data_IF_069535134050
#
_entry.id   IF_069535134050
#
_cell.length_a   1.000
_cell.length_b   1.000
_cell.length_c   1.000
_cell.angle_alpha   90.00
_cell.angle_beta   90.00
_cell.angle_gamma   90.00
#
_symmetry.space_group_name_H-M   'P 1'
#
loop_
_entity.id
_entity.type
_entity.pdbx_description
1 polymer ?
#
# COMPACT_ATOMS: atom_id res chain seq x y z
N UNK A 1 -9.29 22.28 -15.55
CA UNK A 1 -8.28 21.00 -16.21
C UNK A 1 -7.96 20.49 -14.51
N UNK A 2 -8.83 19.88 -13.89
CA UNK A 2 -8.46 19.40 -12.56
C UNK A 2 -8.99 18.22 -12.29
N UNK A 3 -10.04 17.46 -12.06
CA UNK A 3 -10.63 16.50 -12.19
C UNK A 3 -10.13 14.90 -12.55
N UNK A 4 -9.72 14.55 -13.76
CA UNK A 4 -9.29 12.83 -13.96
C UNK A 4 -7.81 12.83 -13.34
N UNK A 5 -6.67 13.61 -12.64
CA UNK A 5 -5.41 13.33 -12.14
C UNK A 5 -5.64 12.04 -10.79
N UNK A 6 -6.78 12.09 -10.24
CA UNK A 6 -6.66 11.88 -8.80
C UNK A 6 -7.44 10.20 -8.73
N UNK A 7 -8.52 10.38 -9.55
CA UNK A 7 -9.70 9.06 -9.10
C UNK A 7 -8.92 7.38 -9.40
N UNK A 8 -7.30 7.36 -9.82
CA UNK A 8 -6.75 6.39 -10.52
C UNK A 8 -5.59 5.58 -9.68
N UNK A 9 -5.35 6.87 -8.79
CA UNK A 9 -4.43 6.53 -8.03
C UNK A 9 -4.53 5.67 -7.02
N UNK A 10 -5.40 4.64 -6.58
CA UNK A 10 -5.68 3.61 -5.41
C UNK A 10 -5.76 2.40 -6.28
N UNK A 11 -5.59 2.20 -7.78
CA UNK A 11 -5.54 1.07 -8.23
C UNK A 11 -4.12 0.34 -8.53
N UNK A 12 -4.11 -1.02 -7.95
CA UNK A 12 -3.31 -1.71 -8.13
C UNK A 12 -2.88 -2.68 -9.44
N UNK A 13 -2.17 -2.11 -10.67
CA UNK A 13 -1.61 -2.15 -12.07
C UNK A 13 -0.32 -3.10 -11.53
N UNK A 14 -0.42 -4.03 -10.65
CA UNK A 14 0.84 -5.05 -11.11
C UNK A 14 0.58 -6.10 -11.40
N UNK A 15 1.21 -5.62 -12.68
CA UNK A 15 1.11 -7.04 -13.75
C UNK A 15 2.33 -7.75 -13.14
N UNK A 16 2.41 -8.73 -12.70
CA UNK A 16 2.16 -9.91 -12.83
C UNK A 16 1.95 -10.77 -13.37
N UNK A 17 2.63 -11.47 -14.47
CA UNK A 17 2.73 -12.49 -16.03
C UNK A 17 3.00 -13.90 -14.94
N UNK A 18 1.26 -14.16 -14.56
CA UNK A 18 1.38 -15.72 -14.35
C UNK A 18 1.61 -16.43 -15.89
N UNK A 19 2.64 -17.18 -16.19
CA UNK A 19 3.02 -18.09 -17.46
C UNK A 19 1.78 -19.26 -17.47
N UNK A 20 1.05 -19.20 -18.47
CA UNK A 20 0.32 -20.18 -18.85
C UNK A 20 0.95 -21.25 -19.35
N UNK A 21 0.27 -22.50 -18.75
CA UNK A 21 0.37 -23.79 -19.39
C UNK A 21 -1.03 -24.57 -18.97
N UNK A 22 -1.65 -25.07 -19.45
CA UNK A 22 -2.44 -26.09 -19.50
C UNK A 22 -2.16 -27.17 -19.60
N UNK A 23 -2.56 -28.09 -18.63
CA UNK A 23 -2.88 -29.45 -18.83
C UNK A 23 -3.78 -29.62 -18.09
N UNK A 24 -4.87 -30.24 -18.83
CA UNK A 24 -6.27 -30.00 -18.14
C UNK A 24 -6.15 -31.94 -17.68
N UNK A 25 -6.41 -32.42 -16.62
CA UNK A 25 -6.16 -33.68 -16.03
C UNK A 25 -7.75 -33.49 -15.25
N UNK A 26 -8.57 -34.24 -15.74
CA UNK A 26 -9.85 -34.89 -15.18
C UNK A 26 -9.88 -35.60 -13.65
N UNK A 27 -9.96 -35.00 -12.52
CA UNK A 27 -10.07 -35.78 -11.65
C UNK A 27 -11.27 -35.70 -10.52
N UNK A 28 -11.41 -37.25 -10.23
CA UNK A 28 -12.61 -37.64 -9.28
C UNK A 28 -12.79 -36.58 -7.94
N UNK A 29 -13.77 -36.48 -7.63
CA UNK A 29 -13.90 -35.18 -6.36
C UNK A 29 -13.19 -35.49 -4.90
N UNK A 30 -12.29 -35.25 -4.90
CA UNK A 30 -11.23 -35.43 -3.39
C UNK A 30 -11.97 -35.13 -2.11
N UNK A 31 -12.19 -35.68 -1.47
CA UNK A 31 -12.20 -35.53 0.05
C UNK A 31 -11.66 -34.23 0.36
N UNK A 32 -12.34 -32.74 0.91
CA UNK A 32 -11.56 -31.83 1.56
C UNK A 32 -10.71 -31.94 2.52
N UNK A 33 -9.61 -31.84 2.05
CA UNK A 33 -8.39 -31.78 3.14
C UNK A 33 -8.51 -31.35 4.48
N UNK A 34 -8.10 -30.86 5.55
CA UNK A 34 -8.35 -30.21 6.54
C UNK A 34 -7.33 -29.61 7.24
N UNK A 35 -6.14 -29.96 5.91
CA UNK A 35 -5.07 -28.99 6.22
C UNK A 35 -4.35 -28.90 5.03
N UNK A 36 -3.38 -27.87 4.70
CA UNK A 36 -2.68 -28.00 3.37
C UNK A 36 -1.40 -28.15 3.61
N UNK A 37 -0.63 -28.97 2.27
CA UNK A 37 0.57 -29.34 2.17
C UNK A 37 1.42 -28.77 0.68
N UNK A 38 2.12 -27.59 0.73
CA UNK A 38 2.37 -26.92 -0.67
C UNK A 38 4.00 -27.56 -0.45
N UNK A 39 4.11 -28.63 -1.59
CA UNK A 39 5.33 -28.56 -1.87
C UNK A 39 6.06 -27.96 -3.21
N UNK A 40 7.20 -27.20 -2.99
CA UNK A 40 8.15 -27.09 -4.43
C UNK A 40 8.98 -27.28 -4.76
N UNK A 41 9.26 -27.20 -5.77
CA UNK A 41 10.78 -27.65 -6.94
C UNK A 41 11.10 -26.16 -7.62
N UNK A 42 11.89 -25.89 -7.24
CA UNK A 42 12.55 -24.28 -7.64
C UNK A 42 14.04 -24.36 -8.01
N UNK A 43 14.21 -24.58 -9.08
CA UNK A 43 16.08 -24.71 -9.90
C UNK A 43 16.25 -22.90 -9.62
N UNK A 44 17.60 -23.07 -9.79
CA UNK A 44 18.51 -21.59 -10.58
C UNK A 44 18.98 -21.11 -8.89
N UNK A 45 17.88 -21.53 -7.46
CA UNK A 45 18.68 -21.01 -5.92
C UNK A 45 19.61 -21.89 -5.90
N UNK A 46 20.67 -21.85 -4.97
CA UNK A 46 21.33 -22.68 -4.14
C UNK A 46 20.83 -22.91 -2.69
N UNK A 47 21.21 -24.57 -2.50
CA UNK A 47 21.04 -25.15 -1.13
C UNK A 47 20.98 -24.30 0.12
N UNK A 48 20.29 -24.22 0.69
CA UNK A 48 19.92 -23.56 2.20
C UNK A 48 19.04 -22.22 2.12
N UNK A 49 19.08 -21.88 0.92
CA UNK A 49 18.13 -20.91 0.65
C UNK A 49 17.20 -20.84 1.29
N UNK A 50 16.87 -19.74 2.62
CA UNK A 50 16.07 -19.15 3.40
C UNK A 50 14.44 -19.15 2.61
N UNK A 51 13.37 -19.76 2.72
CA UNK A 51 12.08 -19.71 2.25
C UNK A 51 11.18 -19.00 3.27
N UNK A 52 10.77 -18.11 3.27
CA UNK A 52 9.83 -16.97 4.05
C UNK A 52 8.10 -17.35 3.34
N UNK A 53 7.30 -17.94 4.04
CA UNK A 53 5.85 -18.03 4.02
C UNK A 53 5.13 -16.71 4.81
N UNK A 54 4.87 -15.87 3.48
CA UNK A 54 4.32 -14.47 4.13
C UNK A 54 3.05 -14.06 4.02
N UNK A 55 2.22 -13.76 4.33
CA UNK A 55 0.74 -13.16 4.17
C UNK A 55 0.67 -11.89 3.33
N UNK A 56 0.16 -12.69 2.31
CA UNK A 56 0.05 -11.48 1.67
C UNK A 56 -1.51 -10.85 1.42
N UNK A 57 -2.01 -9.80 0.62
CA UNK A 57 -2.91 -9.00 0.41
C UNK A 57 -3.67 -8.74 1.32
N UNK A 58 -3.01 -7.91 2.17
CA UNK A 58 -3.72 -7.25 3.23
C UNK A 58 -2.97 -5.68 3.61
N UNK A 59 -2.78 -5.11 2.69
CA UNK A 59 -2.46 -3.13 2.76
C UNK A 59 -1.82 -3.19 4.22
N UNK A 60 -0.55 -4.16 4.29
CA UNK A 60 0.14 -3.76 5.56
C UNK A 60 1.43 -4.44 5.45
N UNK A 61 2.47 -4.30 6.26
CA UNK A 61 3.67 -4.98 6.22
C UNK A 61 3.64 -6.16 7.00
N UNK A 62 3.78 -7.69 6.37
CA UNK A 62 3.70 -9.13 7.34
C UNK A 62 4.63 -9.80 7.64
N UNK A 63 4.75 -10.48 8.73
CA UNK A 63 5.35 -11.37 9.46
C UNK A 63 5.35 -12.45 8.82
N UNK A 64 6.46 -13.29 8.39
CA UNK A 64 7.03 -14.75 7.92
C UNK A 64 5.87 -14.97 9.00
N UNK A 65 4.90 -16.38 8.46
CA UNK A 65 4.42 -17.47 9.14
C UNK A 65 4.73 -18.59 9.94
N UNK A 66 5.88 -18.62 8.42
CA UNK A 66 6.53 -19.83 8.42
C UNK A 66 8.08 -19.70 7.75
N UNK A 67 8.87 -20.24 8.55
CA UNK A 67 10.01 -20.70 7.29
C UNK A 67 10.27 -21.93 7.05
N UNK A 68 10.98 -22.06 6.01
CA UNK A 68 12.12 -23.50 5.68
C UNK A 68 13.02 -23.56 4.87
N UNK A 69 13.60 -23.96 4.42
CA UNK A 69 15.26 -23.91 3.29
C UNK A 69 14.77 -24.58 2.01
N UNK A 70 15.62 -24.23 1.34
CA UNK A 70 15.63 -25.21 0.05
C UNK A 70 16.19 -26.11 0.13
N UNK A 71 16.44 -27.64 -0.15
CA UNK A 71 17.29 -28.64 -0.15
C UNK A 71 16.99 -29.41 -1.55
N UNK A 72 18.01 -29.65 -2.44
CA UNK A 72 18.27 -30.52 -3.74
C UNK A 72 16.74 -29.87 -5.10
N UNK A 73 17.02 -28.55 -4.39
CA UNK A 73 15.71 -27.58 -5.35
C UNK A 73 13.98 -27.93 -4.91
N UNK A 74 14.28 -28.76 -3.95
CA UNK A 74 12.47 -28.95 -2.84
C UNK A 74 12.65 -28.03 -1.39
N UNK A 75 11.04 -27.51 -1.08
CA UNK A 75 10.63 -27.35 -0.27
C UNK A 75 9.41 -27.88 0.02
N UNK A 76 8.72 -27.47 1.22
CA UNK A 76 7.58 -28.06 2.05
C UNK A 76 7.13 -27.50 2.99
N UNK A 77 6.02 -26.67 3.39
CA UNK A 77 5.11 -25.94 3.96
C UNK A 77 3.84 -26.38 4.22
N UNK A 78 3.57 -27.01 5.42
CA UNK A 78 2.43 -28.03 6.03
C UNK A 78 1.60 -27.25 7.02
N UNK A 79 0.45 -27.24 7.22
CA UNK A 79 -0.42 -26.13 7.90
C UNK A 79 -2.28 -26.42 8.14
N UNK A 80 -2.77 -25.47 8.56
CA UNK A 80 -4.07 -25.62 8.71
C UNK A 80 -4.93 -24.60 8.53
N UNK A 81 -5.52 -23.88 7.46
CA UNK A 81 -6.30 -22.70 6.99
C UNK A 81 -7.98 -22.90 7.42
N UNK A 82 -8.20 -21.92 7.99
CA UNK A 82 -9.70 -21.69 8.56
C UNK A 82 -10.52 -21.32 7.24
N UNK A 83 -9.55 -20.85 6.03
CA UNK A 83 -10.30 -20.63 4.35
C UNK A 83 -9.08 -19.95 4.00
N UNK A 84 -9.23 -20.43 1.90
CA UNK A 84 -7.88 -20.09 1.28
C UNK A 84 -7.43 -18.49 1.74
N UNK A 85 -5.94 -18.63 1.33
CA UNK A 85 -5.18 -17.23 1.94
C UNK A 85 -4.17 -17.26 0.51
N UNK A 86 -3.95 -15.78 0.13
CA UNK A 86 -2.96 -15.71 -0.92
C UNK A 86 -1.27 -15.83 0.27
N UNK A 87 -0.57 -16.10 -0.25
CA UNK A 87 0.39 -15.71 0.00
C UNK A 87 1.67 -15.37 -0.08
N UNK A 88 3.07 -14.84 -0.14
CA UNK A 88 4.22 -14.55 -0.66
C UNK A 88 5.08 -15.45 0.15
N UNK A 89 6.13 -16.46 -0.98
CA UNK A 89 6.76 -17.01 -1.05
C UNK A 89 7.96 -16.11 -1.10
N UNK A 90 8.84 -15.66 -0.52
CA UNK A 90 10.15 -14.62 -0.47
C UNK A 90 11.59 -15.73 -0.02
N UNK A 91 12.66 -15.21 -0.99
CA UNK A 91 13.62 -16.39 -1.05
C UNK A 91 14.57 -15.56 -0.76
N UNK A 92 15.59 -16.25 0.31
CA UNK A 92 16.54 -15.33 0.76
C UNK A 92 16.53 -14.22 1.04
N UNK A 93 17.48 -13.77 1.44
CA UNK A 93 17.60 -12.08 1.32
C UNK A 93 17.27 -11.10 0.11
N UNK A 94 17.38 -11.37 -1.03
CA UNK A 94 16.85 -10.99 -2.15
C UNK A 94 15.72 -10.55 -2.39
N UNK A 95 15.44 -9.35 -3.29
CA UNK A 95 14.14 -8.78 -3.96
C UNK A 95 13.65 -9.74 -4.73
N UNK A 96 12.25 -10.10 -4.52
CA UNK A 96 11.77 -11.28 -5.32
C UNK A 96 10.91 -12.49 -4.94
N UNK A 97 9.49 -12.33 -5.05
CA UNK A 97 8.58 -13.18 -4.24
C UNK A 97 7.96 -14.35 -5.31
N UNK A 98 7.49 -15.39 -5.38
CA UNK A 98 6.16 -16.22 -6.14
C UNK A 98 4.36 -16.36 -5.34
N UNK A 99 3.62 -15.27 -5.91
CA UNK A 99 1.91 -14.95 -4.93
C UNK A 99 1.81 -17.08 -5.19
N UNK A 100 0.88 -17.28 -3.66
CA UNK A 100 0.48 -18.85 -4.14
C UNK A 100 -0.53 -18.30 -3.18
N UNK A 101 -2.19 -18.53 -4.04
CA UNK A 101 -2.96 -19.19 -3.38
C UNK A 101 -3.49 -20.43 -2.38
N UNK A 102 -3.17 -20.33 -1.10
CA UNK A 102 -2.98 -21.48 -0.36
C UNK A 102 -4.77 -21.98 0.47
N UNK A 103 -4.76 -23.31 0.08
CA UNK A 103 -6.01 -24.03 0.85
C UNK A 103 -5.56 -25.34 1.05
N UNK A 104 -6.74 -25.98 2.02
CA UNK A 104 -6.56 -26.91 2.91
C UNK A 104 -6.38 -27.84 1.82
N UNK A 105 -5.38 -28.54 0.93
CA UNK A 105 -5.09 -29.56 0.19
C UNK A 105 -3.53 -29.29 -0.19
N UNK A 106 -3.42 -30.98 -1.55
CA UNK A 106 -2.01 -31.29 -1.79
C UNK A 106 -1.59 -29.83 -2.79
N UNK A 107 -0.56 -29.04 -2.54
CA UNK A 107 -0.61 -28.06 -3.46
C UNK A 107 0.91 -28.12 -3.97
N UNK A 108 0.92 -28.09 -5.50
CA UNK A 108 2.45 -28.41 -6.18
C UNK A 108 3.01 -26.57 -6.65
N UNK A 109 3.95 -26.10 -6.73
CA UNK A 109 4.74 -24.98 -7.00
C UNK A 109 6.00 -25.48 -7.83
N UNK A 110 6.14 -25.42 -9.17
CA UNK A 110 7.43 -25.39 -9.77
C UNK A 110 7.70 -23.39 -10.08
N UNK A 111 9.44 -23.26 -10.29
CA UNK A 111 9.53 -22.32 -11.01
C UNK A 111 10.90 -22.19 -11.29
N UNK A 112 11.40 -21.50 -11.86
CA UNK A 112 12.90 -21.26 -12.55
C UNK A 112 13.35 -20.08 -11.59
N UNK A 113 14.25 -20.15 -11.25
CA UNK A 113 15.02 -18.55 -10.53
C UNK A 113 15.87 -18.36 -11.55
N UNK A 114 15.53 -16.73 -11.59
CA UNK A 114 17.38 -16.11 -12.01
C UNK A 114 17.62 -14.78 -11.07
N UNK A 115 18.98 -15.00 -10.49
CA UNK A 115 19.58 -14.36 -9.98
C UNK A 115 20.08 -12.99 -10.42
N UNK A 116 19.70 -12.04 -10.72
CA UNK A 116 19.85 -10.27 -11.35
C UNK A 116 20.96 -10.27 -10.65
N UNK A 117 22.08 -9.85 -11.42
CA UNK A 117 23.27 -9.61 -10.43
C UNK A 117 23.36 -7.76 -10.29
N UNK A 118 22.61 -7.26 -11.54
CA UNK A 118 22.67 -5.56 -11.90
C UNK A 118 21.42 -5.24 -10.55
N UNK A 119 20.84 -5.69 -9.95
CA UNK A 119 19.18 -5.45 -9.34
C UNK A 119 19.39 -5.79 -7.58
N UNK A 120 20.94 -5.55 -7.16
CA UNK A 120 21.20 -5.87 -5.58
C UNK A 120 21.26 -7.45 -5.77
N UNK A 121 20.93 -8.39 -6.26
CA UNK A 121 20.73 -9.85 -6.53
C UNK A 121 19.25 -10.21 -6.68
N UNK A 122 18.30 -9.12 -7.21
CA UNK A 122 16.81 -9.57 -7.32
C UNK A 122 16.43 -10.40 -8.12
N UNK A 123 15.26 -11.76 -7.40
CA UNK A 123 15.45 -12.80 -8.14
C UNK A 123 13.75 -12.63 -9.01
N UNK A 124 14.31 -13.07 -9.98
CA UNK A 124 13.19 -13.32 -11.43
C UNK A 124 12.77 -14.44 -11.29
N UNK A 125 11.24 -15.13 -11.29
CA UNK A 125 11.06 -16.35 -11.79
C UNK A 125 10.52 -16.27 -12.84
N UNK A 126 10.45 -17.53 -13.46
CA UNK A 126 9.54 -17.82 -14.51
C UNK A 126 9.22 -18.76 -14.75
N UNK A 127 8.45 -19.72 -15.29
CA UNK A 127 8.04 -20.97 -15.87
C UNK A 127 7.13 -21.43 -14.43
N UNK A 128 6.64 -20.37 -13.82
CA UNK A 128 5.79 -20.40 -12.20
C UNK A 128 4.28 -21.32 -12.77
N UNK A 129 4.32 -22.68 -12.33
CA UNK A 129 3.29 -23.29 -12.29
C UNK A 129 2.91 -23.62 -10.48
N UNK A 130 1.99 -23.36 -10.46
CA UNK A 130 0.95 -23.89 -9.27
C UNK A 130 -0.06 -24.94 -9.82
N UNK A 131 -0.16 -25.90 -8.84
CA UNK A 131 -1.19 -26.81 -8.95
C UNK A 131 -1.76 -27.66 -8.24
N UNK A 132 -2.76 -28.03 -7.75
CA UNK A 132 -3.72 -28.15 -6.64
C UNK A 132 -4.32 -28.20 -5.87
N UNK A 133 -4.48 -26.45 -6.02
CA UNK A 133 -5.21 -25.42 -5.53
C UNK A 133 -6.40 -25.51 -6.54
N UNK A 134 -7.69 -25.15 -6.06
CA UNK A 134 -9.03 -24.64 -6.64
C UNK A 134 -8.83 -23.40 -6.90
N UNK A 135 -8.80 -22.73 -5.16
CA UNK A 135 -8.65 -21.44 -4.83
C UNK A 135 -7.34 -21.14 -6.24
N UNK A 136 -6.15 -21.23 -6.17
CA UNK A 136 -5.37 -20.82 -7.47
C UNK A 136 -6.03 -20.66 -8.62
N UNK A 137 -6.22 -21.79 -8.94
CA UNK A 137 -7.38 -22.16 -10.70
C UNK A 137 -7.77 -21.07 -11.03
N UNK A 138 -9.06 -21.06 -9.98
CA UNK A 138 -10.07 -20.06 -9.81
C UNK A 138 -9.19 -18.49 -10.25
N UNK A 139 -8.41 -17.90 -9.22
CA UNK A 139 -7.83 -16.68 -9.08
C UNK A 139 -7.46 -16.32 -10.51
N UNK A 140 -6.71 -17.32 -11.16
CA UNK A 140 -5.92 -17.84 -12.52
C UNK A 140 -7.48 -17.09 -13.79
N UNK A 141 -8.00 -18.19 -13.86
CA UNK A 141 -9.31 -17.60 -14.62
C UNK A 141 -9.66 -16.18 -14.24
N UNK A 142 -10.33 -15.84 -13.43
CA UNK A 142 -11.00 -14.76 -12.63
C UNK A 142 -9.64 -13.64 -12.97
N UNK A 143 -8.69 -13.13 -12.93
CA UNK A 143 -7.46 -12.50 -13.55
C UNK A 143 -7.04 -12.63 -15.11
N UNK A 144 -7.57 -13.60 -15.91
CA UNK A 144 -7.05 -13.52 -17.31
C UNK A 144 -6.95 -12.14 -17.96
N UNK A 145 -8.06 -11.57 -17.70
CA UNK A 145 -8.10 -9.72 -18.04
C UNK A 145 -7.15 -9.31 -18.37
N UNK A 146 -6.21 -9.68 -17.22
CA UNK A 146 -5.07 -8.48 -16.68
C UNK A 146 -3.94 -8.99 -18.06
N UNK A 147 -4.41 -9.97 -18.98
CA UNK A 147 -3.62 -10.06 -20.27
C UNK A 147 -3.49 -9.27 -21.35
N UNK A 148 -5.13 -8.87 -21.60
CA UNK A 148 -5.68 -7.67 -22.32
C UNK A 148 -5.36 -6.36 -21.99
N UNK A 149 -5.56 -6.51 -20.44
CA UNK A 149 -5.06 -4.87 -20.38
C UNK A 149 -3.55 -4.56 -20.70
N UNK A 150 -2.96 -5.24 -20.23
CA UNK A 150 -1.64 -5.30 -20.40
C UNK A 150 -1.25 -4.54 -21.52
N UNK A 151 -1.99 -5.73 -22.93
CA UNK A 151 -1.81 -4.92 -24.54
C UNK A 151 -2.36 -3.77 -24.78
N UNK A 152 -3.60 -3.85 -24.21
CA UNK A 152 -4.15 -2.14 -23.99
C UNK A 152 -3.46 -1.22 -23.43
N UNK A 153 -2.06 -1.17 -22.17
CA UNK A 153 -1.82 -0.76 -22.08
C UNK A 153 -0.43 -0.30 -22.35
N UNK A 154 0.01 -1.42 -23.48
CA UNK A 154 1.38 -1.09 -24.35
C UNK A 154 1.05 -0.44 -25.19
N UNK A 155 -0.72 -0.82 -26.31
CA UNK A 155 -0.91 -0.22 -27.03
C UNK A 155 -1.47 1.62 -26.83
N UNK A 156 -2.03 1.96 -25.87
CA UNK A 156 -2.12 3.34 -25.56
C UNK A 156 -1.02 4.40 -25.47
N UNK A 157 0.38 3.85 -24.66
CA UNK A 157 1.45 4.21 -24.68
C UNK A 157 2.18 4.62 -25.76
N UNK A 158 1.82 3.62 -26.99
CA UNK A 158 2.73 3.47 -28.25
C UNK A 158 2.82 4.75 -29.02
N UNK A 159 3.77 5.37 -29.44
CA UNK A 159 4.01 7.14 -29.78
C UNK A 159 3.53 8.05 -29.40
N UNK A 160 3.12 8.03 -28.00
CA UNK A 160 3.07 8.56 -26.30
C UNK A 160 4.41 9.60 -25.86
N UNK A 161 5.62 8.20 -26.21
CA UNK A 161 6.92 8.46 -25.32
C UNK A 161 7.35 9.62 -25.59
N UNK A 162 7.58 10.13 -26.32
CA UNK A 162 8.47 11.72 -26.55
C UNK A 162 7.59 12.99 -25.72
N UNK A 163 6.08 12.66 -25.79
CA UNK A 163 5.38 13.63 -25.22
C UNK A 163 5.04 13.64 -23.74
N UNK A 164 4.83 12.48 -23.60
CA UNK A 164 4.82 11.63 -21.60
C UNK A 164 6.33 12.00 -21.34
N UNK A 165 7.54 11.61 -21.91
CA UNK A 165 9.13 12.16 -21.40
C UNK A 165 9.09 13.29 -21.01
N UNK A 166 8.86 14.54 -22.24
CA UNK A 166 8.75 16.06 -21.91
C UNK A 166 8.04 16.32 -20.80
N UNK A 167 6.71 15.72 -20.72
CA UNK A 167 5.98 16.31 -19.38
C UNK A 167 6.48 15.64 -18.39
N UNK A 168 7.05 14.62 -18.53
CA UNK A 168 7.62 13.55 -17.50
C UNK A 168 8.86 14.92 -16.72
N UNK A 169 10.05 15.34 -17.83
CA UNK A 169 10.76 16.29 -17.21
C UNK A 169 10.39 17.43 -17.08
N UNK A 170 9.38 17.98 -17.60
CA UNK A 170 8.60 19.26 -17.28
C UNK A 170 8.18 19.26 -15.52
N UNK A 171 7.70 18.61 -15.12
CA UNK A 171 7.30 18.22 -13.95
C UNK A 171 8.16 17.69 -13.13
N UNK A 172 9.53 16.72 -13.21
CA UNK A 172 10.73 16.79 -12.38
C UNK A 172 11.20 18.33 -12.16
N UNK A 173 11.32 19.58 -13.05
CA UNK A 173 12.26 20.39 -12.95
C UNK A 173 11.15 21.17 -11.76
N UNK A 174 9.65 21.18 -12.14
CA UNK A 174 8.63 21.95 -11.74
C UNK A 174 8.60 23.08 -12.79
N UNK A 175 8.74 22.67 -14.04
CA UNK A 175 8.48 24.10 -14.93
C UNK A 175 7.15 24.03 -15.52
N UNK A 176 6.11 24.44 -14.73
CA UNK A 176 4.77 24.78 -15.27
C UNK A 176 4.04 25.64 -16.32
N UNK A 177 5.13 26.07 -17.01
CA UNK A 177 4.97 26.60 -18.40
C UNK A 177 4.68 25.92 -19.23
N UNK A 178 6.40 25.12 -19.00
CA UNK A 178 6.35 24.19 -19.94
C UNK A 178 4.89 22.92 -19.84
N UNK A 179 4.88 22.46 -18.80
CA UNK A 179 3.76 21.63 -18.49
C UNK A 179 2.43 22.27 -19.20
N UNK A 180 2.06 23.34 -19.22
CA UNK A 180 0.88 23.92 -19.73
C UNK A 180 1.05 23.67 -20.85
N UNK A 181 1.73 24.26 -21.41
CA UNK A 181 2.26 24.02 -23.26
C UNK A 181 2.17 22.65 -23.32
N UNK A 182 3.07 21.34 -23.21
CA UNK A 182 2.66 20.34 -23.50
C UNK A 182 1.27 19.74 -23.07
N UNK A 183 0.61 20.08 -21.68
CA UNK A 183 -1.02 19.88 -21.60
C UNK A 183 -2.19 20.30 -22.96
N UNK A 184 -1.69 21.02 -23.55
CA UNK A 184 -2.42 21.83 -24.57
C UNK A 184 -2.30 21.22 -25.56
N UNK A 185 -1.02 20.78 -26.28
CA UNK A 185 -1.06 20.17 -27.47
C UNK A 185 -1.89 19.08 -27.81
N UNK A 186 -1.89 18.98 -28.94
CA UNK A 186 -2.67 18.03 -29.73
C UNK A 186 -2.48 16.40 -29.39
N UNK A 187 -0.97 16.01 -29.13
CA UNK A 187 -0.41 14.72 -28.79
C UNK A 187 -0.82 14.80 -27.33
N UNK A 188 -0.50 15.33 -26.65
CA UNK A 188 -0.94 15.35 -25.15
C UNK A 188 -2.48 15.00 -24.85
N UNK A 189 -3.32 16.20 -25.47
CA UNK A 189 -4.88 15.63 -25.59
C UNK A 189 -5.29 14.27 -25.82
N UNK A 190 -4.76 13.62 -27.17
CA UNK A 190 -4.63 12.53 -27.87
C UNK A 190 -4.51 11.63 -26.88
N UNK A 191 -3.11 11.66 -26.24
CA UNK A 191 -2.29 10.50 -25.39
C UNK A 191 -3.65 10.55 -23.98
N UNK A 192 -3.99 11.43 -23.03
CA UNK A 192 -4.84 11.12 -22.12
C UNK A 192 -6.20 11.02 -22.37
N UNK A 193 -6.96 11.38 -23.79
CA UNK A 193 -8.13 10.63 -24.02
C UNK A 193 -8.14 9.43 -24.19
N UNK A 194 -7.03 8.64 -24.79
CA UNK A 194 -6.33 7.27 -24.69
C UNK A 194 -6.41 6.45 -23.38
N UNK A 195 -5.58 7.44 -22.50
CA UNK A 195 -5.00 7.26 -21.31
C UNK A 195 -6.38 7.16 -20.62
N UNK A 196 -7.35 7.85 -20.36
CA UNK A 196 -8.59 8.21 -19.53
C UNK A 196 -9.73 7.28 -20.19
N UNK A 197 -9.70 6.30 -21.29
CA UNK A 197 -10.50 5.35 -22.10
C UNK A 197 -9.70 3.78 -20.93
N UNK A 198 -8.50 4.12 -21.50
CA UNK A 198 -8.21 2.74 -20.69
C UNK A 198 -8.02 2.28 -19.30
N UNK A 199 -8.34 3.52 -18.54
CA UNK A 199 -8.27 3.57 -17.24
C UNK A 199 -9.73 3.40 -16.73
N UNK A 200 -10.92 3.78 -17.90
CA UNK A 200 -11.78 3.37 -17.22
C UNK A 200 -12.17 2.17 -17.42
N UNK A 201 -11.59 1.45 -18.82
CA UNK A 201 -12.04 0.16 -18.59
C UNK A 201 -11.46 -0.87 -17.57
N UNK A 202 -10.17 -0.35 -17.11
CA UNK A 202 -9.66 -0.89 -15.96
C UNK A 202 -10.84 -0.69 -14.20
N UNK A 203 -11.44 0.62 -14.50
CA UNK A 203 -12.06 0.76 -13.75
C UNK A 203 -13.21 -0.33 -13.45
N UNK A 204 -13.77 -0.52 -14.69
CA UNK A 204 -15.27 -1.13 -14.87
C UNK A 204 -14.97 -2.49 -14.83
N UNK A 205 -14.02 -3.37 -15.39
CA UNK A 205 -13.63 -4.78 -15.13
C UNK A 205 -13.06 -4.98 -13.76
N UNK A 206 -12.65 -4.03 -13.14
CA UNK A 206 -12.35 -4.22 -11.48
C UNK A 206 -13.76 -4.40 -10.80
N UNK A 207 -14.48 -3.26 -11.08
CA UNK A 207 -15.67 -3.44 -10.68
C UNK A 207 -16.85 -4.18 -11.05
N UNK A 208 -16.62 -4.75 -11.88
CA UNK A 208 -17.19 -6.16 -12.32
C UNK A 208 -16.68 -7.38 -11.85
N UNK A 209 -15.81 -7.64 -11.84
CA UNK A 209 -14.61 -8.49 -10.87
C UNK A 209 -15.14 -8.95 -9.53
N UNK A 210 -14.91 -7.77 -8.85
CA UNK A 210 -15.43 -7.14 -7.43
C UNK A 210 -17.05 -7.72 -7.25
N UNK A 211 -17.76 -7.31 -8.47
CA UNK A 211 -19.65 -6.85 -8.09
C UNK A 211 -19.91 -8.67 -8.06
N UNK A 212 -19.21 -9.38 -9.38
CA UNK A 212 -19.78 -10.87 -9.48
C UNK A 212 -19.00 -11.58 -8.39
N UNK A 213 -18.57 -11.33 -7.56
CA UNK A 213 -17.96 -12.07 -5.95
C UNK A 213 -18.51 -11.89 -4.68
N UNK A 214 -19.68 -11.06 -4.98
CA UNK A 214 -20.10 -10.20 -3.70
C UNK A 214 -20.55 -10.69 -2.54
N UNK A 215 -20.93 -11.95 -3.70
CA UNK A 215 -21.41 -13.14 -2.49
C UNK A 215 -20.60 -14.17 -1.49
N UNK A 216 -19.45 -14.70 -1.93
CA UNK A 216 -17.92 -14.98 -1.43
C UNK A 216 -17.22 -14.21 -0.94
N UNK A 217 -15.65 -14.92 0.00
CA UNK A 217 -14.70 -14.37 0.20
C UNK A 217 -13.95 -13.72 -0.76
N UNK A 218 -13.91 -14.65 -2.20
CA UNK A 218 -13.57 -13.73 -3.59
C UNK A 218 -14.11 -12.33 -3.68
N UNK A 219 -15.26 -11.30 -3.08
CA UNK A 219 -15.45 -9.97 -3.50
C UNK A 219 -14.27 -9.45 -3.02
N UNK A 220 -14.11 -9.74 -1.24
CA UNK A 220 -13.32 -9.00 -0.40
C UNK A 220 -11.90 -8.97 -0.81
N UNK A 221 -11.53 -10.25 -1.15
CA UNK A 221 -10.06 -10.61 -1.71
C UNK A 221 -9.50 -9.67 -3.01
N UNK A 222 -10.78 -9.83 -3.89
CA UNK A 222 -10.57 -9.36 -5.40
C UNK A 222 -10.51 -7.47 -5.00
N UNK A 223 -11.43 -7.12 -4.51
CA UNK A 223 -11.24 -5.84 -3.36
C UNK A 223 -9.81 -5.49 -3.27
N UNK A 224 -9.64 -6.05 -1.88
CA UNK A 224 -7.94 -5.65 -1.45
C UNK A 224 -6.88 -5.92 -2.77
N UNK A 225 -6.92 -6.69 -3.59
CA UNK A 225 -5.55 -6.81 -4.45
C UNK A 225 -6.06 -6.37 -5.72
N UNK A 226 -6.97 -5.51 -6.13
CA UNK A 226 -7.32 -4.83 -7.17
C UNK A 226 -7.04 -3.47 -6.78
N UNK A 227 -7.46 -2.75 -5.55
CA UNK A 227 -6.92 -1.30 -4.67
C UNK A 227 -5.55 -1.35 -3.96
N UNK A 228 -5.16 -0.54 -4.16
CA UNK A 228 -3.77 -0.44 -3.39
C UNK A 228 -3.30 0.21 -2.09
N UNK A 229 -4.66 0.93 -1.84
CA UNK A 229 -4.99 1.34 -0.79
C UNK A 229 -7.18 1.77 -1.06
N UNK A 230 -7.70 1.93 0.12
CA UNK A 230 -9.16 2.47 -0.05
C UNK A 230 -9.00 3.75 0.53
N UNK A 231 -10.03 4.80 0.22
CA UNK A 231 -11.05 5.36 0.09
C UNK A 231 -12.01 5.64 0.20
N UNK A 232 -13.38 6.46 0.70
CA UNK A 232 -14.36 6.62 1.52
C UNK A 232 -15.09 6.16 0.04
N UNK A 233 -14.84 6.50 -1.03
CA UNK A 233 -15.48 6.09 -2.42
C UNK A 233 -15.62 4.56 -2.61
N UNK A 234 -15.36 3.44 -1.82
CA UNK A 234 -15.44 1.64 -1.85
C UNK A 234 -16.38 1.44 -0.97
N UNK A 235 -16.45 2.47 -0.41
CA UNK A 235 -17.76 1.99 0.72
C UNK A 235 -19.31 1.35 0.12
N UNK A 236 -19.46 2.09 -0.84
CA UNK A 236 -20.65 1.32 -1.36
C UNK A 236 -20.45 0.11 -2.07
N UNK A 237 -19.18 -0.32 -2.69
CA UNK A 237 -19.24 -1.80 -3.13
C UNK A 237 -18.86 -2.79 -2.06
N UNK A 238 -17.96 -2.18 -0.66
CA UNK A 238 -17.89 -2.93 0.23
C UNK A 238 -19.45 -3.23 0.97
N UNK A 239 -20.09 -2.61 1.01
CA UNK A 239 -21.33 -2.69 1.55
C UNK A 239 -22.48 -4.17 0.41
N UNK A 240 -22.52 -3.69 -0.61
CA UNK A 240 -23.23 -4.83 -1.27
C UNK A 240 -22.72 -6.38 -1.21
N UNK A 241 -21.25 -6.40 -0.65
CA UNK A 241 -20.97 -7.70 0.26
C UNK A 241 -22.05 -8.77 1.10
N UNK A 242 -22.22 -9.81 0.90
CA UNK A 242 -22.85 -10.40 1.81
C UNK A 242 -22.56 -10.65 3.02
N UNK A 243 -23.70 -10.98 3.96
CA UNK A 243 -22.32 -11.14 5.68
C UNK A 243 -21.60 -12.25 5.70
N UNK A 244 -21.75 -13.37 4.70
CA UNK A 244 -20.71 -14.14 5.03
C UNK A 244 -19.45 -14.14 3.61
N UNK A 245 -19.54 -12.75 2.89
CA UNK A 245 -17.94 -12.01 2.53
C UNK A 245 -17.45 -11.38 3.64
N UNK A 246 -18.74 -10.13 4.16
CA UNK A 246 -17.69 -9.42 4.96
C UNK A 246 -17.60 -9.95 6.00
N UNK A 247 -17.68 -11.23 6.83
CA UNK A 247 -17.22 -11.86 8.15
C UNK A 247 -16.02 -13.00 7.48
N UNK A 248 -15.62 -12.70 6.26
CA UNK A 248 -14.31 -13.68 5.44
C UNK A 248 -13.16 -12.92 6.64
N UNK A 249 -12.06 -13.30 6.29
CA UNK A 249 -10.82 -13.02 6.40
C UNK A 249 -10.39 -11.40 5.60
N UNK A 250 -10.69 -11.53 4.46
CA UNK A 250 -10.51 -10.44 3.56
C UNK A 250 -11.14 -9.27 3.82
N UNK A 251 -12.45 -9.97 4.42
CA UNK A 251 -13.81 -9.13 4.56
C UNK A 251 -13.78 -8.17 5.68
N UNK A 252 -12.74 -8.84 6.73
CA UNK A 252 -12.71 -8.13 8.02
C UNK A 252 -11.53 -6.99 7.62
N UNK A 253 -10.60 -7.52 6.27
CA UNK A 253 -9.66 -6.65 6.42
C UNK A 253 -9.92 -5.27 5.28
N UNK A 254 -10.85 -5.52 4.77
CA UNK A 254 -11.60 -4.49 3.90
C UNK A 254 -12.22 -3.44 5.10
N UNK A 255 -12.93 -4.27 5.52
CA UNK A 255 -13.50 -3.36 6.74
C UNK A 255 -12.84 -2.69 7.84
N UNK A 256 -12.08 -3.12 8.42
CA UNK A 256 -10.84 -2.38 8.90
C UNK A 256 -10.15 -0.65 8.34
N UNK A 257 -9.62 -1.43 6.97
CA UNK A 257 -9.60 -0.29 6.23
C UNK A 257 -10.40 0.96 5.82
N UNK A 258 -11.76 0.48 5.40
CA UNK A 258 -12.86 1.51 4.79
C UNK A 258 -13.82 2.02 6.34
N UNK A 259 -13.01 1.24 7.25
CA UNK A 259 -14.00 2.09 8.72
C UNK A 259 -13.29 1.67 9.64
N UNK A 260 -11.96 2.33 9.81
CA UNK A 260 -11.05 2.64 10.77
C UNK A 260 -11.27 2.75 11.97
N UNK A 261 -11.27 2.05 13.05
CA UNK A 261 -11.53 2.57 14.33
C UNK A 261 -11.37 3.88 14.70
N UNK A 262 -12.02 4.95 15.19
CA UNK A 262 -11.57 6.10 15.61
C UNK A 262 -10.04 5.82 16.44
N UNK A 263 -9.18 6.59 16.29
CA UNK A 263 -8.52 6.82 17.69
C UNK A 263 -8.60 7.77 18.75
N UNK A 264 -9.72 8.80 18.19
CA UNK A 264 -10.48 9.82 19.64
C UNK A 264 -10.63 9.18 20.82
N UNK A 265 -10.02 9.76 21.66
CA UNK A 265 -10.34 8.89 23.38
C UNK A 265 -9.64 7.93 23.54
N UNK A 266 -8.43 7.77 23.10
CA UNK A 266 -7.48 6.33 23.18
C UNK A 266 -6.32 7.44 23.71
N UNK A 267 -5.68 6.94 24.16
CA UNK A 267 -4.09 7.20 24.90
C UNK A 267 -3.18 6.93 23.69
N UNK A 268 -2.71 8.42 23.74
CA UNK A 268 -1.38 7.88 22.98
C UNK A 268 0.44 6.94 23.70
N UNK A 269 0.69 6.05 23.02
CA UNK A 269 1.65 5.23 23.87
C UNK A 269 2.79 6.00 23.56
N UNK A 270 3.82 5.90 24.68
CA UNK A 270 4.76 6.69 24.19
C UNK A 270 5.95 5.97 23.27
N UNK A 271 6.51 6.43 22.73
CA UNK A 271 7.54 6.00 21.75
C UNK A 271 8.82 7.17 21.62
N UNK A 272 9.86 6.33 21.14
CA UNK A 272 11.13 7.54 20.82
C UNK A 272 11.75 7.08 18.79
N UNK A 273 11.87 8.17 18.55
CA UNK A 273 12.29 8.62 17.77
C UNK A 273 13.69 9.41 17.55
N UNK A 274 13.81 9.79 16.54
CA UNK A 274 15.36 10.47 16.16
C UNK A 274 15.48 11.75 15.38
N UNK A 275 15.89 12.41 15.80
CA UNK A 275 15.94 14.02 15.20
C UNK A 275 17.22 13.54 13.97
N UNK A 276 16.80 14.90 12.97
CA UNK A 276 18.35 14.68 11.87
C UNK A 276 19.54 14.55 12.16
N UNK A 277 19.57 14.69 13.23
CA UNK A 277 21.26 14.68 14.27
C UNK A 277 21.24 13.28 14.32
N UNK A 278 20.66 12.70 15.18
CA UNK A 278 20.50 11.23 15.52
C UNK A 278 20.20 11.13 16.90
N UNK A 279 19.87 12.74 17.31
CA UNK A 279 19.27 12.37 18.58
C UNK A 279 18.02 11.83 18.75
N UNK A 280 17.93 11.10 20.22
CA UNK A 280 16.87 10.45 20.50
C UNK A 280 15.92 11.02 21.04
N UNK A 281 14.84 11.56 20.52
CA UNK A 281 13.68 11.83 21.93
C UNK A 281 12.60 11.09 22.43
N UNK A 282 11.86 11.08 23.40
CA UNK A 282 10.96 10.27 24.17
C UNK A 282 9.72 11.30 23.77
N UNK A 283 8.63 10.92 22.96
CA UNK A 283 7.56 11.58 22.70
C UNK A 283 6.79 12.17 24.25
N UNK A 284 7.11 11.74 25.43
CA UNK A 284 6.62 12.65 26.62
C UNK A 284 7.50 13.34 27.23
N UNK A 285 8.60 13.57 26.56
CA UNK A 285 9.38 14.66 26.76
C UNK A 285 9.22 16.20 26.22
N UNK A 286 8.53 15.47 24.86
CA UNK A 286 8.74 17.05 24.03
C UNK A 286 7.30 17.56 24.43
N UNK A 287 6.08 16.45 24.75
CA UNK A 287 4.65 16.78 24.98
C UNK A 287 4.42 17.12 26.56
N UNK A 288 5.95 17.39 27.20
CA UNK A 288 5.28 17.50 28.62
C UNK A 288 5.55 19.24 28.85
N UNK A 289 3.88 19.41 29.59
CA UNK A 289 4.29 21.04 29.64
C UNK A 289 3.38 21.86 28.52
N UNK A 290 2.79 20.70 27.68
CA UNK A 290 2.17 21.12 26.69
C UNK A 290 0.60 21.14 26.65
N UNK A 291 -0.80 22.09 26.59
CA UNK A 291 -1.99 21.46 26.93
C UNK A 291 -2.38 21.11 25.54
N UNK A 292 -1.93 21.40 24.49
CA UNK A 292 -2.48 20.56 23.12
C UNK A 292 -0.94 20.08 22.32
N UNK A 293 -0.97 19.26 21.69
CA UNK A 293 -0.05 18.89 20.53
C UNK A 293 -0.69 18.54 19.70
N UNK A 294 -0.26 18.71 18.42
CA UNK A 294 -0.12 18.02 17.15
C UNK A 294 0.57 17.36 16.42
N UNK A 295 0.79 15.71 16.89
CA UNK A 295 0.84 14.91 15.59
C UNK A 295 0.95 15.08 14.43
N UNK A 296 1.84 15.36 13.41
CA UNK A 296 1.79 15.25 11.69
C UNK A 296 2.82 14.38 11.04
N UNK A 297 1.76 13.73 10.74
CA UNK A 297 2.66 12.76 9.79
C UNK A 297 2.69 12.73 8.23
N UNK A 298 3.82 13.39 7.77
CA UNK A 298 4.01 13.96 6.63
C UNK A 298 5.49 13.03 5.71
N UNK A 299 5.71 13.45 4.70
CA UNK A 299 6.95 13.16 4.03
C UNK A 299 7.49 14.13 2.86
N UNK A 300 9.00 14.42 2.68
CA UNK A 300 9.79 14.99 1.86
C UNK A 300 8.66 14.73 0.33
N UNK A 301 8.42 13.83 -0.04
CA UNK A 301 7.90 13.67 -1.42
C UNK A 301 6.19 14.00 -1.26
N UNK A 302 5.81 14.44 -0.07
CA UNK A 302 4.57 14.42 -0.59
C UNK A 302 4.33 15.83 -0.69
N UNK A 303 3.40 16.20 -1.67
CA UNK A 303 3.39 17.55 -2.12
C UNK A 303 2.46 18.20 -1.09
N UNK A 304 0.97 17.51 -1.18
CA UNK A 304 -0.20 18.48 -0.05
C UNK A 304 0.16 18.44 1.45
N UNK A 305 1.47 17.34 1.47
CA UNK A 305 1.64 17.93 2.91
C UNK A 305 2.82 18.91 3.01
N UNK A 306 3.42 19.44 2.49
CA UNK A 306 4.22 20.55 1.91
C UNK A 306 3.69 21.81 1.63
N UNK A 307 2.56 21.95 1.16
CA UNK A 307 1.11 22.64 0.84
C UNK A 307 0.60 23.21 2.38
N UNK A 308 0.52 22.57 3.25
CA UNK A 308 -0.01 22.70 4.58
C UNK A 308 0.39 23.13 5.58
N UNK A 309 2.20 22.59 5.50
CA UNK A 309 2.87 23.58 6.49
C UNK A 309 3.01 24.90 6.43
N UNK A 310 2.97 25.79 5.49
CA UNK A 310 2.43 27.49 5.57
C UNK A 310 1.42 27.34 6.97
N UNK A 311 0.34 26.85 6.43
CA UNK A 311 -0.86 26.84 7.87
C UNK A 311 -0.59 26.51 9.50
N UNK A 312 0.46 25.22 9.33
CA UNK A 312 1.14 25.32 10.41
C UNK A 312 1.86 26.31 11.26
N UNK A 313 2.54 26.23 10.69
CA UNK A 313 3.59 27.94 11.08
C UNK A 313 2.95 28.94 11.76
N UNK A 314 1.55 29.27 10.51
CA UNK A 314 0.67 30.21 11.50
C UNK A 314 0.50 29.64 12.38
N UNK A 315 -0.62 28.70 12.68
CA UNK A 315 -0.74 28.21 13.65
C UNK A 315 -0.01 28.05 15.24
N UNK A 316 1.10 27.79 14.85
CA UNK A 316 1.99 27.42 15.69
C UNK A 316 2.72 28.85 16.12
N UNK A 317 2.92 29.82 15.24
CA UNK A 317 3.36 31.14 15.74
C UNK A 317 2.47 31.67 16.65
N UNK A 318 0.91 31.51 16.47
CA UNK A 318 -0.58 31.77 17.25
C UNK A 318 -0.50 31.26 18.45
N UNK A 319 -0.50 29.89 18.80
CA UNK A 319 -0.62 29.22 19.77
C UNK A 319 0.55 28.60 20.58
N UNK A 320 1.45 28.40 20.20
CA UNK A 320 3.05 27.87 20.80
C UNK A 320 3.07 28.33 22.07
N UNK A 321 2.73 30.30 22.45
CA UNK A 321 2.89 30.17 23.39
C UNK A 321 1.71 30.55 24.30
N UNK A 322 0.86 29.78 23.86
CA UNK A 322 -0.80 29.04 24.82
C UNK A 322 -0.51 28.00 25.23
N UNK A 323 0.39 27.19 25.10
CA UNK A 323 0.33 26.02 25.17
C UNK A 323 0.22 24.92 24.67
N UNK A 324 0.48 25.17 23.17
CA UNK A 324 0.24 24.17 21.79
C UNK A 324 1.85 23.81 21.59
N UNK A 325 1.74 22.77 20.94
CA UNK A 325 3.09 22.44 20.40
C UNK A 325 2.90 21.58 18.89
N UNK A 326 3.44 21.09 18.32
CA UNK A 326 3.65 20.48 16.52
C UNK A 326 4.87 19.48 17.04
N UNK A 327 4.48 18.12 16.81
CA UNK A 327 5.18 16.74 16.05
C UNK A 327 5.51 16.47 15.26
N UNK A 328 6.28 17.19 14.22
CA UNK A 328 5.88 16.28 13.05
C UNK A 328 7.21 14.73 12.98
N UNK A 329 6.18 13.56 12.50
CA UNK A 329 6.59 12.76 12.00
C UNK A 329 6.82 12.14 10.66
N UNK A 330 7.98 12.02 10.34
CA UNK A 330 8.02 11.41 8.97
C UNK A 330 8.26 10.17 8.93
N UNK A 331 7.60 9.47 7.44
CA UNK A 331 7.35 8.47 6.97
C UNK A 331 8.18 8.27 5.68
N UNK A 332 9.45 9.31 5.20
CA UNK A 332 10.45 9.05 4.71
C UNK A 332 11.06 8.17 4.75
N UNK A 333 11.97 7.26 3.25
CA UNK A 333 12.69 6.41 3.74
C UNK A 333 13.98 6.70 3.33
N UNK A 334 14.34 7.80 2.84
CA UNK A 334 15.41 8.38 1.85
C UNK A 334 15.57 9.44 3.22
N UNK A 335 16.35 9.49 3.96
CA UNK A 335 17.05 10.43 5.61
C UNK A 335 17.89 11.47 4.41
N UNK A 336 18.30 11.72 3.74
CA UNK A 336 18.91 12.68 2.64
C UNK A 336 17.87 13.59 2.13
N UNK A 337 16.95 12.73 1.61
CA UNK A 337 15.44 13.64 0.81
C UNK A 337 14.65 14.58 2.31
N UNK A 338 14.50 13.46 3.27
CA UNK A 338 14.30 14.27 4.41
C UNK A 338 14.89 15.29 4.92
N UNK A 339 16.15 15.58 5.53
CA UNK A 339 16.91 16.29 5.70
C UNK A 339 16.88 17.82 4.98
N UNK A 340 17.02 17.42 3.34
CA UNK A 340 16.97 18.55 2.62
C UNK A 340 15.64 19.27 2.63
N UNK A 341 14.46 18.32 2.63
CA UNK A 341 13.71 19.07 2.92
C UNK A 341 13.32 19.82 4.12
N UNK A 342 13.86 19.57 5.08
CA UNK A 342 13.49 20.33 6.64
C UNK A 342 14.52 21.64 6.75
N UNK A 343 15.44 21.49 5.41
CA UNK A 343 16.30 22.68 5.30
C UNK A 343 15.06 23.58 4.48
N UNK A 344 14.59 23.20 3.35
CA UNK A 344 13.67 23.79 3.00
C UNK A 344 11.99 24.57 3.41
N UNK A 345 11.88 23.34 4.59
CA UNK A 345 10.70 23.92 4.80
C UNK A 345 10.89 24.60 6.35
N UNK A 346 11.73 24.61 7.06
CA UNK A 346 12.91 25.50 7.88
C UNK A 346 10.78 24.94 9.45
N UNK A 347 11.28 24.31 9.36
CA UNK A 347 10.00 24.39 10.51
C UNK A 347 10.09 24.47 11.52
N UNK A 348 9.56 25.00 13.05
CA UNK A 348 10.39 25.66 14.15
C UNK A 348 9.83 24.81 15.30
N UNK A 349 9.48 23.43 15.01
CA UNK A 349 8.80 22.06 15.95
C UNK A 349 9.41 21.22 16.04
N UNK A 350 9.42 20.06 16.69
CA UNK A 350 10.37 18.97 16.50
C UNK A 350 9.72 17.92 15.70
N UNK A 351 10.82 17.48 14.61
CA UNK A 351 10.64 17.01 13.31
C UNK A 351 11.86 15.57 13.31
N UNK A 352 10.97 14.26 13.42
CA UNK A 352 11.32 13.12 14.11
C UNK A 352 11.22 12.51 12.98
N UNK A 353 11.81 11.09 12.97
CA UNK A 353 11.86 10.16 11.09
C UNK A 353 11.54 8.97 12.24
N UNK A 354 10.19 8.43 11.38
CA UNK A 354 9.53 7.12 11.72
C UNK A 354 10.77 5.73 11.64
N UNK A 355 10.18 4.62 12.94
CA UNK A 355 10.75 3.30 12.32
C UNK A 355 10.00 2.47 12.12
N UNK A 356 8.92 2.70 11.30
CA UNK A 356 7.88 2.08 10.75
C UNK A 356 6.80 1.62 11.78
N UNK A 357 6.96 1.79 12.81
CA UNK A 357 5.61 1.15 14.13
C UNK A 357 5.26 2.56 14.39
N UNK A 358 5.32 3.72 14.23
CA UNK A 358 4.93 4.87 15.01
C UNK A 358 3.93 5.30 14.09
N UNK A 359 3.79 5.55 12.65
CA UNK A 359 2.91 5.40 11.60
C UNK A 359 1.83 4.24 11.55
N UNK A 360 2.25 3.36 11.91
CA UNK A 360 1.39 2.06 11.90
C UNK A 360 0.54 2.43 13.29
N UNK A 361 0.87 2.26 14.61
CA UNK A 361 0.45 2.55 15.46
C UNK A 361 -0.66 3.48 15.16
N UNK A 362 -0.40 4.93 14.82
CA UNK A 362 -1.73 5.43 14.75
C UNK A 362 -2.68 5.19 13.69
N UNK A 363 -2.09 4.22 12.67
CA UNK A 363 -2.92 3.42 11.69
C UNK A 363 -3.16 4.33 10.36
N UNK A 364 -1.99 5.04 10.18
CA UNK A 364 -1.67 5.77 8.79
C UNK A 364 -1.06 5.22 7.74
N UNK A 365 -2.32 5.15 6.62
CA UNK A 365 -2.79 4.34 5.22
C UNK A 365 -2.08 5.30 4.55
N UNK A 366 -2.28 7.07 4.53
CA UNK A 366 -2.19 8.21 3.50
C UNK A 366 -1.52 8.91 4.59
N UNK A 367 -0.98 9.89 4.00
CA UNK A 367 -0.40 11.60 4.51
C UNK A 367 -1.01 12.16 3.07
N UNK A 368 -0.97 13.56 4.14
CA UNK A 368 -0.83 13.89 5.26
C UNK A 368 -1.79 13.61 6.16
N UNK A 369 -1.55 13.11 7.44
CA UNK A 369 -2.57 12.75 8.67
C UNK A 369 -2.02 13.63 10.04
N UNK A 370 -2.97 13.66 10.30
CA UNK A 370 -2.58 14.66 11.79
C UNK A 370 -3.76 13.94 13.09
N UNK A 371 -3.25 14.25 14.23
CA UNK A 371 -3.61 13.77 15.59
C UNK A 371 -3.73 14.82 16.45
N UNK A 372 -4.70 15.57 17.08
CA UNK A 372 -4.57 16.33 18.01
C UNK A 372 -4.88 15.37 19.31
N UNK A 373 -3.55 16.46 20.29
CA UNK A 373 -3.51 15.23 21.29
C UNK A 373 -3.54 16.31 22.68
N UNK A 374 -4.57 15.78 24.13
CA UNK A 374 -4.77 16.64 24.94
C UNK A 374 -3.31 16.34 25.76
N UNK A 375 -3.75 17.22 27.01
CA UNK A 375 -2.55 17.28 27.80
C UNK A 375 -2.37 15.77 28.91
N UNK A 376 -2.94 15.13 28.92
CA UNK A 376 -2.98 13.24 29.25
C UNK A 376 -2.72 12.62 28.44
N UNK A 377 -2.32 12.83 27.37
CA UNK A 377 -1.90 12.07 25.92
C UNK A 377 -3.14 11.61 24.95
N UNK A 378 -4.74 11.98 25.30
CA UNK A 378 -5.36 11.14 24.66
C UNK A 378 -6.02 12.30 23.33
N UNK A 379 -5.80 11.18 22.67
CA UNK A 379 -6.29 12.00 20.99
C UNK A 379 -7.83 12.62 21.14
N UNK A 380 -7.95 13.88 20.66
CA UNK A 380 -9.05 14.48 21.01
C UNK A 380 -9.50 14.90 19.73
N UNK A 381 -8.88 14.86 18.44
CA UNK A 381 -9.04 15.52 16.92
C UNK A 381 -8.40 14.46 16.08
N UNK A 382 -8.76 14.10 14.62
CA UNK A 382 -8.07 13.76 13.59
C UNK A 382 -8.03 14.54 12.47
N UNK A 383 -7.21 14.55 11.75
CA UNK A 383 -7.29 15.34 10.00
C UNK A 383 -7.32 16.65 10.03
N UNK A 384 -7.39 16.96 11.37
CA UNK A 384 -7.27 18.64 11.43
C UNK A 384 -6.21 19.50 10.57
N UNK A 385 -6.50 20.23 9.77
CA UNK A 385 -5.61 20.83 8.82
C UNK A 385 -6.44 22.18 8.21
N UNK A 386 -5.55 23.11 8.15
CA UNK A 386 -5.97 24.52 7.61
C UNK A 386 -7.12 25.69 8.48
N UNK A 387 -8.05 25.92 8.25
CA UNK A 387 -8.90 26.32 9.09
C UNK A 387 -9.60 25.51 9.89
N UNK A 388 -9.88 24.30 9.87
CA UNK A 388 -10.53 23.38 10.57
C UNK A 388 -9.48 23.44 12.06
N UNK A 389 -7.95 23.18 11.93
CA UNK A 389 -7.11 22.94 13.06
C UNK A 389 -6.94 24.40 13.68
N UNK A 390 -7.26 25.68 13.02
CA UNK A 390 -7.33 27.01 13.82
C UNK A 390 -8.40 26.88 14.65
N UNK A 391 -9.35 26.38 14.33
CA UNK A 391 -10.74 27.13 14.81
C UNK A 391 -10.79 25.97 15.48
N UNK A 392 -10.13 24.69 15.75
CA UNK A 392 -10.18 23.98 16.75
C UNK A 392 -9.21 24.35 18.16
N UNK A 393 -7.85 24.76 17.65
CA UNK A 393 -7.60 25.70 18.51
C UNK A 393 -7.75 27.06 19.18
N UNK A 394 -8.61 27.57 18.31
CA UNK A 394 -9.11 28.65 19.28
C UNK A 394 -10.69 28.28 19.97
N UNK A 395 -11.01 26.89 19.74
CA UNK A 395 -12.31 26.78 20.84
C UNK A 395 -11.85 26.23 21.83
N UNK A 396 -10.46 25.55 21.79
CA UNK A 396 -9.54 25.06 23.06
C UNK A 396 -9.08 25.16 23.95
N UNK A 397 -8.17 27.04 23.38
CA UNK A 397 -7.00 27.85 23.91
C UNK A 397 -7.63 29.27 23.94
N UNK A 398 -8.99 28.97 24.06
CA UNK A 398 -9.51 30.41 24.64
C UNK A 398 -8.50 31.17 25.47
N UNK A 399 -7.84 32.50 24.85
CA UNK A 399 -7.39 33.42 26.21
C UNK A 399 -8.61 33.77 27.19
#
# INVERSE_FOLDING_TARGET
MNTIKFKVIGLCICLFAFSNNILAQKKKPAVASTSYNLEGNITGLEDGTTIKLIPGATHSSESAVAETTLKDGKFTFTGKLNEPRLFYLEFGKNKGYIPVLIENSKIKLTAEAEVLKQEEGKINFKNEVVSGSKSNDYFKKETAFREELNKDYEEYHKGSEEVAEAYGKARVSGNKKLMDSIGNSPAWKSFEAKEKAFFKKVETTTADLITRNKATWWGPFFMITQYSYFTPDQKPIYEQFSPAAKKSYYGQLVDKDLNPKSLIGTSVANFGLKDKDGKAYNVKDIVAGKKYILIDFWASWCGPCRKEIPNLKTAYSEYAGKGFEILSISIDKDEKAWQKALAQENMQWHNLLDDNKVSNAFNVKAIPATYLVDSKGVIIGDNLRGAELEAKLKELLKS
#
